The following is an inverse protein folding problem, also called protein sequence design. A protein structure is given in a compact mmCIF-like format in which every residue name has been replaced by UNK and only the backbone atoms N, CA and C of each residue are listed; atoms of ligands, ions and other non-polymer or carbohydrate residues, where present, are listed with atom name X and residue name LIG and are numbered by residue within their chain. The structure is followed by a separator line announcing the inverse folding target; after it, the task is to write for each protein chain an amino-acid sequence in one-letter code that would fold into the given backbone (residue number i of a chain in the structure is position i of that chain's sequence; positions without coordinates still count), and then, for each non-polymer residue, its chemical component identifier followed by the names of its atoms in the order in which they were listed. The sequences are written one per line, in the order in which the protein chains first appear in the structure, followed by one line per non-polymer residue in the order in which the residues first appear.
data_IF_848783579164
#
_entry.id   IF_848783579164
#
_cell.length_a   1.000
_cell.length_b   1.000
_cell.length_c   1.000
_cell.angle_alpha   90.00
_cell.angle_beta   90.00
_cell.angle_gamma   90.00
#
_symmetry.space_group_name_H-M   'P 1'
#
loop_
_entity.id
_entity.type
_entity.pdbx_description
1 polymer ?
#
# COMPACT_ATOMS: atom_id res chain seq x y z
N UNK A 1 -12.92 14.96 -8.61
CA UNK A 1 -13.43 13.35 -8.33
C UNK A 1 -12.30 12.90 -6.71
N UNK A 2 -12.45 13.62 -5.97
CA UNK A 2 -12.33 13.12 -4.64
C UNK A 2 -12.22 11.35 -5.12
N UNK A 3 -11.10 10.45 -5.13
CA UNK A 3 -11.12 8.95 -5.16
C UNK A 3 -11.37 8.53 -3.78
N UNK A 4 -12.50 7.98 -3.84
CA UNK A 4 -13.13 7.07 -2.80
C UNK A 4 -12.15 6.26 -2.16
N UNK A 5 -11.67 5.89 -0.92
CA UNK A 5 -10.80 5.26 -0.14
C UNK A 5 -11.34 4.09 -0.70
N UNK A 6 -10.72 3.05 -1.10
CA UNK A 6 -10.57 1.98 -1.03
C UNK A 6 -11.47 1.00 0.45
N UNK A 7 -12.30 0.11 -0.16
CA UNK A 7 -12.69 -0.81 1.47
C UNK A 7 -11.33 -1.63 1.68
N UNK A 8 -11.61 -1.37 2.85
CA UNK A 8 -10.38 -2.84 3.59
C UNK A 8 -11.40 -3.80 3.79
N UNK A 9 -10.79 -5.30 3.30
CA UNK A 9 -11.44 -6.75 3.06
C UNK A 9 -10.57 -7.26 4.36
N UNK A 10 -11.52 -8.44 4.75
CA UNK A 10 -11.04 -9.01 5.92
C UNK A 10 -9.46 -10.03 6.15
N UNK A 11 -8.78 -10.12 4.86
CA UNK A 11 -7.67 -10.74 4.13
C UNK A 11 -6.77 -9.45 4.29
N UNK A 12 -7.09 -8.28 4.23
CA UNK A 12 -6.20 -7.34 4.33
C UNK A 12 -5.60 -6.92 5.78
N UNK A 13 -6.76 -7.11 6.66
CA UNK A 13 -6.65 -6.81 8.62
C UNK A 13 -5.97 -8.06 8.57
N UNK A 14 -5.97 -9.50 8.26
CA UNK A 14 -5.01 -10.14 8.75
C UNK A 14 -4.10 -10.22 8.44
N UNK A 15 -3.97 -9.68 7.11
CA UNK A 15 -2.39 -9.67 6.72
C UNK A 15 -1.64 -8.67 7.24
N UNK A 16 -2.28 -7.66 7.42
CA UNK A 16 -1.57 -6.40 8.42
C UNK A 16 -1.35 -6.69 9.51
N UNK A 17 -2.01 -7.45 10.33
CA UNK A 17 -1.61 -7.61 11.87
C UNK A 17 -0.35 -8.72 11.77
N UNK A 18 -0.35 -9.62 10.80
CA UNK A 18 0.70 -10.72 10.35
C UNK A 18 2.12 -10.42 10.29
N UNK A 19 1.86 -8.50 9.55
CA UNK A 19 3.26 -8.25 9.22
C UNK A 19 3.59 -7.06 9.94
N UNK A 20 2.96 -6.24 10.36
CA UNK A 20 2.98 -5.34 11.45
C UNK A 20 3.13 -5.25 12.62
N UNK A 21 2.40 -6.39 13.14
CA UNK A 21 2.25 -6.92 13.96
C UNK A 21 0.67 -6.92 14.65
N UNK A 22 0.60 -7.30 16.34
CA UNK A 22 -0.99 -7.12 17.04
C UNK A 22 -0.94 -5.58 17.19
N UNK A 23 -0.15 -4.73 17.23
CA UNK A 23 -0.15 -3.24 17.74
C UNK A 23 -0.41 -2.72 16.35
N UNK A 24 -0.45 -2.87 15.33
CA UNK A 24 -0.60 -1.79 14.05
C UNK A 24 -1.86 -1.39 14.15
N UNK A 25 -2.17 -0.57 13.74
CA UNK A 25 -3.49 0.44 13.62
C UNK A 25 -3.92 -0.15 12.30
N UNK A 26 -5.22 0.60 12.42
CA UNK A 26 -6.48 -0.37 11.03
C UNK A 26 -5.87 -0.32 9.73
N UNK A 27 -6.10 -1.16 8.56
CA UNK A 27 -5.90 -0.72 7.38
C UNK A 27 -6.35 0.24 6.67
N UNK A 28 -7.37 1.04 7.32
CA UNK A 28 -7.42 2.34 6.78
C UNK A 28 -6.87 3.56 7.55
N UNK A 29 -6.48 3.33 8.61
CA UNK A 29 -5.34 4.33 9.01
C UNK A 29 -4.10 4.40 8.72
N UNK A 30 -3.61 3.58 8.16
CA UNK A 30 -2.52 2.73 7.80
C UNK A 30 -2.46 3.20 6.06
N UNK A 31 -3.50 2.99 5.53
CA UNK A 31 -3.41 3.81 3.97
C UNK A 31 -3.72 5.20 4.05
N UNK A 32 -4.37 5.76 4.93
CA UNK A 32 -4.41 6.96 4.67
C UNK A 32 -3.29 7.92 4.79
N UNK A 33 -2.23 7.17 5.72
CA UNK A 33 -1.08 7.69 6.42
C UNK A 33 0.09 7.22 5.35
N UNK A 34 -0.01 6.55 4.73
CA UNK A 34 0.68 5.67 3.59
C UNK A 34 1.24 6.77 2.32
N UNK A 35 1.90 6.84 1.68
CA UNK A 35 2.39 6.92 0.18
C UNK A 35 2.29 6.53 -1.27
N UNK A 36 1.75 7.50 -2.08
CA UNK A 36 1.90 6.28 -2.95
C UNK A 36 3.04 5.90 -3.68
N UNK A 37 2.95 4.28 -4.33
CA UNK A 37 3.95 3.67 -4.74
C UNK A 37 3.44 2.98 -6.13
N UNK A 38 4.18 2.87 -7.05
CA UNK A 38 4.01 1.70 -7.49
C UNK A 38 4.63 0.71 -7.56
N UNK A 39 4.59 -0.78 -7.67
CA UNK A 39 4.61 -2.00 -7.34
C UNK A 39 5.03 -2.89 -8.82
N UNK A 40 6.16 -3.03 -9.39
CA UNK A 40 6.31 -3.89 -10.50
C UNK A 40 5.64 -4.76 -10.98
N UNK A 41 5.16 -5.62 -11.64
CA UNK A 41 4.99 -7.00 -11.78
C UNK A 41 3.59 -7.62 -10.89
N UNK A 42 2.68 -6.33 -10.52
CA UNK A 42 1.75 -6.72 -10.22
C UNK A 42 0.79 -6.23 -10.67
N UNK A 43 -1.23 -6.60 -10.79
CA UNK A 43 -2.29 -6.82 -11.29
C UNK A 43 -2.68 -5.68 -10.67
N UNK A 44 -2.43 -4.53 -9.41
CA UNK A 44 -3.13 -3.64 -8.50
C UNK A 44 -3.58 -2.25 -9.20
N UNK A 45 -4.52 -1.58 -9.02
CA UNK A 45 -5.21 -0.53 -9.50
C UNK A 45 -4.21 0.59 -8.58
N UNK A 46 -4.18 0.41 -7.24
CA UNK A 46 -2.99 1.52 -6.59
C UNK A 46 -2.46 0.93 -5.70
N UNK A 47 -1.62 1.39 -4.98
CA UNK A 47 -0.57 0.76 -3.79
C UNK A 47 -0.18 1.83 -3.08
N UNK A 48 0.17 1.69 -2.10
CA UNK A 48 0.71 2.57 -0.97
C UNK A 48 1.53 2.10 0.25
N UNK A 49 2.63 2.57 0.29
CA UNK A 49 3.43 2.43 1.04
C UNK A 49 3.75 3.27 2.75
N UNK A 50 3.62 2.38 3.86
CA UNK A 50 3.57 2.75 5.14
C UNK A 50 4.87 2.46 5.40
N UNK A 51 6.29 3.94 5.89
CA UNK A 51 7.31 3.62 5.97
C UNK A 51 7.62 3.43 7.07
N UNK A 52 6.09 3.80 8.60
CA UNK A 52 6.54 3.06 9.76
C UNK A 52 6.49 1.78 9.92
N UNK A 53 5.89 1.26 9.21
CA UNK A 53 5.82 -0.64 9.39
C UNK A 53 6.24 -1.73 8.43
N UNK A 54 6.95 -0.72 7.68
CA UNK A 54 7.82 -1.30 6.31
C UNK A 54 6.69 -2.38 5.85
N UNK A 55 5.30 -1.49 5.02
CA UNK A 55 4.28 -2.11 4.39
C UNK A 55 3.69 -1.60 3.54
N UNK A 56 3.38 -2.30 2.20
CA UNK A 56 3.01 -2.17 1.08
C UNK A 56 1.07 -2.63 1.43
N UNK A 57 0.65 -1.29 1.33
CA UNK A 57 -1.01 -1.83 1.11
C UNK A 57 -1.56 -2.14 -0.35
N UNK A 58 -2.04 -2.79 -0.69
CA UNK A 58 -2.42 -3.16 -2.52
C UNK A 58 -3.64 -3.29 -2.29
N UNK A 59 -4.48 -2.02 -3.43
CA UNK A 59 -5.88 -2.23 -3.80
C UNK A 59 -6.19 -2.51 -5.49
N UNK A 60 -7.43 -3.37 -5.12
CA UNK A 60 -7.84 -3.50 -6.47
C UNK A 60 -9.75 -3.36 -6.42
N UNK A 61 -10.06 -3.35 -7.97
CA UNK A 61 -11.18 -2.80 -7.59
C UNK A 61 -12.33 -1.74 -6.32
N UNK A 62 -11.63 -1.23 -6.30
CA UNK A 62 -12.17 -0.41 -4.76
C UNK A 62 -12.01 -1.17 -3.60
N UNK A 63 -11.20 -2.27 -3.24
CA UNK A 63 -10.46 -2.64 -2.42
C UNK A 63 -9.14 -2.69 -1.74
N UNK A 64 -8.90 -2.23 -0.87
CA UNK A 64 -7.47 -3.21 -0.33
C UNK A 64 -7.59 -4.08 -0.11
N UNK A 65 -7.01 -5.11 -0.78
CA UNK A 65 -7.01 -6.68 -1.00
C UNK A 65 -6.07 -7.60 0.25
N UNK A 66 -4.63 -6.28 -0.10
CA UNK A 66 -3.86 -7.06 0.99
C UNK A 66 -2.71 -6.02 0.99
N UNK A 67 -1.70 -6.96 1.98
CA UNK A 67 -0.85 -6.19 2.67
C UNK A 67 0.41 -6.53 2.66
N UNK A 68 1.29 -6.38 2.02
CA UNK A 68 2.74 -7.40 2.10
C UNK A 68 4.31 -5.95 2.75
N UNK A 69 5.38 -6.67 3.04
CA UNK A 69 6.53 -5.79 3.27
C UNK A 69 7.15 -5.15 2.57
N UNK A 70 7.37 -3.84 2.22
CA UNK A 70 8.28 -2.82 1.61
C UNK A 70 9.48 -3.90 1.57
N UNK A 71 10.21 -4.34 2.03
CA UNK A 71 11.52 -5.04 2.09
C UNK A 71 11.59 -5.95 0.74
N UNK A 72 10.71 -6.41 0.00
CA UNK A 72 10.06 -7.62 -0.69
C UNK A 72 9.64 -7.07 -2.09
N UNK A 73 9.57 -5.73 -1.95
CA UNK A 73 8.79 -5.57 -3.57
C UNK A 73 10.01 -4.26 -4.19
N UNK A 74 10.11 -3.92 -5.11
CA UNK A 74 10.56 -3.07 -6.01
C UNK A 74 10.02 -2.26 -6.10
N UNK A 75 9.66 -1.22 -5.36
CA UNK A 75 8.72 0.30 -5.00
C UNK A 75 9.65 1.25 -5.96
N UNK A 76 8.65 2.22 -6.69
CA UNK A 76 8.95 3.44 -7.04
C UNK A 76 8.28 4.31 -6.67
N UNK A 77 8.96 5.37 -6.69
CA UNK A 77 8.08 6.51 -5.77
C UNK A 77 7.45 7.50 -7.24
N UNK A 78 6.39 8.30 -7.53
CA UNK A 78 6.38 9.54 -8.51
C UNK A 78 7.09 10.39 -8.79
N UNK A 79 7.73 10.90 -7.65
CA UNK A 79 9.10 12.11 -7.72
C UNK A 79 10.29 11.31 -8.46
N UNK A 80 10.68 9.86 -8.58
CA UNK A 80 12.13 9.48 -9.64
C UNK A 80 11.67 8.75 -10.80
N UNK A 81 10.22 9.59 -11.31
CA UNK A 81 9.94 8.91 -12.64
C UNK A 81 10.35 10.36 -13.38
N UNK A 82 10.75 11.50 -12.56
CA UNK A 82 11.36 12.94 -13.47
C UNK A 82 12.23 13.12 -13.56
N UNK A 83 13.38 12.82 -12.42
CA UNK A 83 14.74 13.14 -12.93
C UNK A 83 15.43 12.15 -14.08
N UNK A 84 14.96 10.75 -14.53
CA UNK A 84 15.49 10.04 -15.73
C UNK A 84 15.49 10.57 -16.85
N UNK A 85 14.79 12.07 -16.85
CA UNK A 85 14.25 12.46 -18.57
C UNK A 85 14.93 13.40 -18.61
N UNK A 86 15.84 13.78 -17.54
CA UNK A 86 16.69 15.53 -18.14
C UNK A 86 18.19 14.28 -18.44
#
# INVERSE_FOLDING_TARGET
MSASMPQPTHHSDLRLVMRAGPFAPSVRDTWTDAEPVDVEGYVYDQARYNDVYDIVLLARDGAIVTAIRGQYTELTTEDTALEASR
#
